data_IF_255682307193
#
_entry.id   IF_255682307193
#
_cell.length_a   1.000
_cell.length_b   1.000
_cell.length_c   1.000
_cell.angle_alpha   90.00
_cell.angle_beta   90.00
_cell.angle_gamma   90.00
#
_symmetry.space_group_name_H-M   'P 1'
#
loop_
_entity.id
_entity.type
_entity.pdbx_description
1 polymer ?
#
# COMPACT_ATOMS: atom_id res chain seq x y z
N UNK A 1 -14.79 -6.15 22.00
CA UNK A 1 -14.94 -5.77 20.80
C UNK A 1 -13.33 -5.27 19.79
N UNK A 2 -13.43 -5.99 18.75
CA UNK A 2 -11.76 -6.39 18.07
C UNK A 2 -11.56 -4.59 17.62
N UNK A 3 -10.37 -4.41 17.33
CA UNK A 3 -10.09 -3.28 17.00
C UNK A 3 -9.99 -3.55 15.49
N UNK A 4 -10.27 -2.44 14.75
CA UNK A 4 -9.96 -2.44 13.39
C UNK A 4 -9.08 -2.43 12.76
N UNK A 5 -8.38 -3.45 12.46
CA UNK A 5 -7.35 -3.52 11.44
C UNK A 5 -7.24 -2.25 10.60
N UNK A 6 -5.86 -1.89 10.31
CA UNK A 6 -5.98 -0.52 9.75
C UNK A 6 -5.72 -1.35 8.00
N UNK A 7 -5.84 -1.02 7.36
CA UNK A 7 -5.65 -0.74 5.93
C UNK A 7 -4.62 -0.32 5.62
N UNK A 8 -3.98 -0.66 4.52
CA UNK A 8 -2.98 -0.13 3.72
C UNK A 8 -3.73 1.48 3.55
N UNK A 9 -4.27 1.49 3.21
CA UNK A 9 -4.92 3.21 2.89
C UNK A 9 -5.40 3.78 3.77
N UNK A 10 -5.59 2.92 4.91
CA UNK A 10 -5.74 3.67 6.33
C UNK A 10 -4.31 4.68 6.42
N UNK A 11 -2.99 3.15 6.53
CA UNK A 11 -2.04 3.95 6.80
C UNK A 11 -1.45 5.26 5.95
N UNK A 12 -2.14 5.03 4.92
CA UNK A 12 -1.02 5.86 3.85
C UNK A 12 -2.01 7.44 4.36
N UNK A 13 -3.29 7.34 4.47
CA UNK A 13 -4.10 8.66 4.41
C UNK A 13 -3.07 8.92 6.24
N UNK A 14 -3.11 8.45 6.92
CA UNK A 14 -2.24 8.77 8.31
C UNK A 14 -1.07 9.43 8.54
N UNK A 15 -0.36 8.82 7.22
CA UNK A 15 1.19 9.42 7.19
C UNK A 15 1.26 10.45 5.87
N UNK A 16 -0.10 10.97 5.49
CA UNK A 16 0.06 11.82 4.32
C UNK A 16 0.55 12.88 4.94
N UNK A 17 0.72 13.88 5.79
CA UNK A 17 1.34 14.89 6.27
C UNK A 17 3.04 14.90 6.09
N UNK A 18 3.19 13.62 6.13
CA UNK A 18 4.71 13.23 6.79
C UNK A 18 5.44 12.56 5.59
N UNK A 19 4.60 12.29 4.45
CA UNK A 19 5.05 11.99 3.13
C UNK A 19 6.07 13.11 2.64
N UNK A 20 6.96 12.43 1.52
CA UNK A 20 7.58 13.76 0.87
C UNK A 20 6.85 13.94 -0.23
N UNK A 21 7.20 14.68 -1.29
CA UNK A 21 6.65 14.81 -2.61
C UNK A 21 6.44 13.62 -3.29
N UNK A 22 7.45 12.85 -3.43
CA UNK A 22 7.65 11.41 -4.23
C UNK A 22 6.91 10.32 -3.68
N UNK A 23 7.10 10.54 -2.28
CA UNK A 23 6.00 9.29 -1.36
C UNK A 23 5.00 9.56 -1.75
N UNK A 24 4.12 10.93 -2.27
CA UNK A 24 2.98 11.00 -1.86
C UNK A 24 2.59 10.46 -3.18
N UNK A 25 3.35 11.08 -4.37
CA UNK A 25 3.27 10.41 -5.86
C UNK A 25 2.81 8.86 -6.05
N UNK A 26 4.06 8.32 -4.92
CA UNK A 26 3.58 6.80 -5.12
C UNK A 26 2.34 6.27 -3.83
N UNK A 27 1.93 6.97 -3.12
CA UNK A 27 0.84 6.68 -2.53
C UNK A 27 -0.07 6.68 -3.43
N UNK A 28 -0.33 7.88 -4.33
CA UNK A 28 -1.63 8.06 -5.28
C UNK A 28 -1.57 6.68 -6.01
N UNK A 29 -0.31 6.55 -6.78
CA UNK A 29 -0.21 5.56 -7.50
C UNK A 29 -0.82 4.23 -7.00
N UNK A 30 -0.30 3.64 -5.69
CA UNK A 30 -0.91 2.32 -4.95
C UNK A 30 -2.00 2.92 -5.23
N UNK A 31 -2.85 4.23 -4.26
CA UNK A 31 -4.05 3.86 -4.11
C UNK A 31 -5.17 3.94 -5.68
N UNK A 32 -4.46 4.14 -6.46
CA UNK A 32 -5.45 3.94 -7.88
C UNK A 32 -5.42 2.42 -8.33
N UNK A 33 -4.80 1.89 -7.61
CA UNK A 33 -5.58 0.23 -8.17
C UNK A 33 -5.42 -0.66 -6.91
N UNK A 34 -5.42 -0.21 -6.09
CA UNK A 34 -5.41 -0.63 -4.79
C UNK A 34 -6.90 -1.98 -4.51
N UNK A 35 -6.02 -3.10 -4.04
CA UNK A 35 -5.21 -3.09 -3.07
C UNK A 35 -4.45 -4.13 -4.27
N UNK A 36 -4.65 -4.01 -5.35
CA UNK A 36 -3.47 -4.88 -6.21
C UNK A 36 -2.20 -4.27 -6.76
N UNK A 37 -2.24 -2.97 -6.77
CA UNK A 37 -0.76 -2.21 -6.60
C UNK A 37 0.33 -2.83 -6.47
N UNK A 38 0.76 -3.33 -5.23
CA UNK A 38 1.55 -3.79 -4.37
C UNK A 38 2.09 -5.21 -5.06
N UNK A 39 1.43 -5.70 -5.98
CA UNK A 39 1.85 -7.37 -6.14
C UNK A 39 2.83 -7.83 -6.85
N UNK A 40 3.44 -6.65 -7.71
CA UNK A 40 4.59 -6.99 -8.64
C UNK A 40 5.70 -6.89 -7.60
N UNK A 41 6.75 -6.95 -8.31
CA UNK A 41 8.03 -6.41 -7.86
C UNK A 41 8.32 -5.38 -7.51
N UNK A 42 9.25 -4.68 -6.16
CA UNK A 42 9.52 -3.12 -6.13
C UNK A 42 9.44 -2.33 -7.09
N UNK A 43 10.82 -2.82 -8.02
CA UNK A 43 10.84 -1.89 -9.61
C UNK A 43 9.55 -1.33 -10.03
N UNK A 44 8.89 -2.65 -10.26
CA UNK A 44 7.83 -2.49 -11.15
C UNK A 44 6.98 -1.03 -10.55
N UNK A 45 6.88 -1.23 -9.19
CA UNK A 45 6.03 -0.55 -9.00
C UNK A 45 6.22 0.93 -8.77
N UNK A 46 7.97 1.06 -8.49
CA UNK A 46 8.57 2.20 -8.46
C UNK A 46 8.31 3.00 -9.85
N UNK A 47 8.28 1.85 -10.87
CA UNK A 47 8.01 2.37 -12.39
C UNK A 47 6.79 3.27 -12.40
N UNK A 48 5.92 2.24 -12.07
CA UNK A 48 4.53 2.87 -12.30
C UNK A 48 4.18 4.35 -11.83
N UNK A 49 5.03 4.76 -10.64
CA UNK A 49 4.48 5.79 -10.38
C UNK A 49 5.68 6.42 -10.49
N UNK A 50 6.61 6.55 -11.44
CA UNK A 50 7.15 7.39 -11.30
C UNK A 50 8.52 7.95 -10.41
N UNK A 51 8.90 7.00 -9.72
CA UNK A 51 9.72 7.42 -8.32
C UNK A 51 10.89 6.41 -8.28
N UNK A 52 11.72 6.68 -7.47
CA UNK A 52 13.20 5.73 -7.05
C UNK A 52 12.31 4.68 -6.53
N UNK A 53 13.42 3.30 -6.73
CA UNK A 53 13.23 2.71 -5.69
C UNK A 53 13.68 2.57 -4.27
N UNK A 54 14.82 3.52 -3.85
CA UNK A 54 14.51 4.07 -2.71
C UNK A 54 13.38 4.54 -1.95
N UNK A 55 12.73 5.18 -2.75
CA UNK A 55 11.51 5.98 -2.57
C UNK A 55 10.74 5.11 -2.01
N UNK A 56 10.39 4.09 -2.43
CA UNK A 56 9.62 3.36 -2.88
C UNK A 56 9.89 2.53 -1.07
N UNK A 57 10.86 1.86 -0.88
CA UNK A 57 11.68 1.33 0.20
C UNK A 57 11.04 2.23 1.85
N UNK A 58 11.33 3.51 1.48
CA UNK A 58 11.61 4.54 2.78
C UNK A 58 10.23 4.86 3.00
N UNK A 59 8.87 5.01 1.97
CA UNK A 59 7.51 5.08 2.05
C UNK A 59 7.24 3.81 2.75
N UNK A 60 7.16 2.31 2.91
CA UNK A 60 6.90 1.05 3.33
C UNK A 60 7.33 1.01 4.72
N UNK A 61 8.53 1.75 5.19
CA UNK A 61 8.85 1.84 6.47
C UNK A 61 8.33 2.60 7.06
N UNK A 62 7.79 3.97 6.61
CA UNK A 62 7.10 4.75 7.30
C UNK A 62 5.59 4.21 7.23
N UNK A 63 5.09 3.76 6.73
CA UNK A 63 4.26 3.03 6.58
C UNK A 63 3.69 1.99 7.77
N UNK A 64 4.78 1.89 8.32
CA UNK A 64 5.22 0.50 9.67
C UNK A 64 5.63 -0.66 9.25
N UNK A 65 6.15 -1.05 8.15
CA UNK A 65 6.52 -2.09 7.65
C UNK A 65 7.89 -2.07 7.69
N UNK A 66 8.12 -3.49 7.35
CA UNK A 66 10.00 -3.49 7.78
C UNK A 66 10.72 -3.48 6.49
N UNK A 67 9.71 -4.11 5.68
CA UNK A 67 9.79 -4.11 4.40
C UNK A 67 9.49 -4.05 3.05
N UNK A 68 9.38 -4.14 1.95
CA UNK A 68 8.06 -4.26 0.83
C UNK A 68 8.05 -5.75 1.20
N UNK A 69 8.75 -6.51 1.00
CA UNK A 69 7.89 -7.80 1.35
C UNK A 69 6.59 -8.17 2.06
N UNK A 70 6.77 -7.59 3.36
CA UNK A 70 6.03 -7.50 3.93
C UNK A 70 4.71 -6.54 3.69
N UNK A 71 5.22 -5.29 3.12
CA UNK A 71 4.13 -4.67 2.41
C UNK A 71 3.58 -5.16 1.78
N UNK A 72 4.13 -6.02 0.54
CA UNK A 72 2.98 -7.22 -0.31
C UNK A 72 1.86 -7.83 0.20
N UNK A 73 2.68 -9.09 1.19
CA UNK A 73 2.11 -9.54 1.95
C UNK A 73 0.65 -9.00 2.84
N UNK A 74 0.59 -7.72 3.12
CA UNK A 74 -0.13 -7.14 3.70
C UNK A 74 -1.34 -6.80 2.56
N UNK A 75 -0.97 -6.11 1.40
CA UNK A 75 -1.77 -5.70 0.57
C UNK A 75 -2.38 -7.52 0.00
N UNK A 76 -2.04 -8.76 0.11
CA UNK A 76 -2.18 -9.74 -0.44
C UNK A 76 -3.49 -10.25 0.69
N UNK A 77 -3.30 -10.21 1.79
CA UNK A 77 -4.51 -10.80 2.60
C UNK A 77 -5.61 -9.70 2.45
N UNK A 78 -5.25 -8.06 1.93
CA UNK A 78 -6.04 -7.07 2.05
C UNK A 78 -7.01 -7.80 0.85
N UNK A 79 -6.36 -8.30 -0.71
CA UNK A 79 -7.03 -8.56 -1.25
C UNK A 79 -8.24 -10.25 -1.36
N UNK A 80 -7.60 -10.60 -0.38
CA UNK A 80 -8.09 -12.29 -0.16
C UNK A 80 -9.14 -11.64 0.81
N UNK A 81 -9.12 -10.88 1.16
CA UNK A 81 -10.34 -10.55 2.37
C UNK A 81 -11.39 -10.02 1.60
N UNK A 82 -10.83 -8.98 0.72
CA UNK A 82 -11.98 -8.16 -0.81
C UNK A 82 -12.80 -9.20 -1.71
N UNK A 83 -11.69 -10.91 -1.90
CA UNK A 83 -12.30 -11.84 -2.70
C UNK A 83 -13.47 -12.55 -1.78
N UNK A 84 -12.85 -12.58 -0.64
CA UNK A 84 -14.33 -13.11 0.10
C UNK A 84 -15.13 -13.40 0.95
N UNK A 85 -15.49 -11.67 0.41
CA UNK A 85 -16.50 -10.94 1.08
C UNK A 85 -17.13 -10.33 -0.04
N UNK A 86 -17.69 -10.78 -1.03
CA UNK A 86 -18.23 -10.26 -2.48
C UNK A 86 -19.22 -9.56 -1.70
N UNK A 87 -20.38 -9.81 -1.36
CA UNK A 87 -20.94 -9.41 -1.05
C UNK A 87 -21.79 -8.35 -1.14
N UNK A 88 -21.16 -7.68 -0.80
CA UNK A 88 -21.67 -7.78 -0.97
C UNK A 88 -22.55 -7.11 -1.63
N UNK A 89 -22.54 -7.37 -2.01
CA UNK A 89 -24.03 -7.72 -2.23
C UNK A 89 -24.96 -7.42 -2.25
N UNK A 90 -24.84 -7.37 -2.02
CA UNK A 90 -26.23 -7.13 -1.87
C UNK A 90 -26.60 -6.91 -2.16
#
# INVERSE_FOLDING_TARGET
MAEPTLTISDRIQQELDRLTRAERQLAHSILENYPASGLGPLTALAKDANVSTPTVARMVQKLGFKGYPEFQNELREELKAKAKNPIAKH
#
